data_IF_495211642359
#
_entry.id   IF_495211642359
#
_cell.length_a   1.000
_cell.length_b   1.000
_cell.length_c   1.000
_cell.angle_alpha   90.00
_cell.angle_beta   90.00
_cell.angle_gamma   90.00
#
_symmetry.space_group_name_H-M   'P 1'
#
loop_
_entity.id
_entity.type
_entity.pdbx_description
1 polymer ?
#
# COMPACT_ATOMS: atom_id res chain seq x y z
N UNK A 1 6.59 17.02 -30.58
CA UNK A 1 6.50 15.68 -30.61
C UNK A 1 5.75 14.84 -29.08
N UNK A 2 4.56 14.35 -30.27
CA UNK A 2 3.18 14.27 -29.45
C UNK A 2 3.47 13.34 -28.55
N UNK A 3 3.24 13.01 -27.42
CA UNK A 3 3.23 11.87 -26.29
C UNK A 3 1.84 10.74 -26.69
N UNK A 4 2.12 9.59 -27.39
CA UNK A 4 1.09 8.97 -27.81
C UNK A 4 0.33 8.29 -26.45
N UNK A 5 -0.81 8.83 -26.38
CA UNK A 5 -1.59 8.56 -25.23
C UNK A 5 -1.69 6.81 -25.51
N UNK A 6 -1.11 5.72 -25.04
CA UNK A 6 -1.49 4.29 -25.03
C UNK A 6 -2.44 4.40 -24.67
N UNK A 7 -3.86 3.86 -25.28
CA UNK A 7 -5.19 3.53 -25.03
C UNK A 7 -5.55 2.13 -24.18
N UNK A 8 -5.74 2.78 -23.10
CA UNK A 8 -5.63 1.67 -22.15
C UNK A 8 -6.71 0.73 -22.57
N UNK A 9 -6.28 -0.72 -22.72
CA UNK A 9 -7.58 -1.45 -22.99
C UNK A 9 -7.85 -2.01 -21.88
N UNK A 10 -9.31 -1.17 -21.77
CA UNK A 10 -10.24 -1.59 -20.75
C UNK A 10 -11.33 -2.74 -20.97
N UNK A 11 -11.26 -3.12 -22.12
CA UNK A 11 -11.91 -4.16 -22.16
C UNK A 11 -11.26 -5.59 -21.78
N UNK A 12 -12.21 -6.06 -20.25
CA UNK A 12 -11.58 -7.58 -19.79
C UNK A 12 -10.50 -7.01 -18.81
N UNK A 13 -10.67 -5.42 -18.05
CA UNK A 13 -9.81 -5.26 -16.98
C UNK A 13 -11.43 -5.44 -15.57
N UNK A 14 -10.58 -6.20 -14.94
CA UNK A 14 -12.33 -6.59 -13.41
C UNK A 14 -11.41 -6.16 -11.79
N UNK A 15 -11.91 -5.31 -11.27
CA UNK A 15 -11.05 -4.96 -10.11
C UNK A 15 -12.20 -5.91 -8.54
N UNK A 16 -12.08 -6.90 -8.36
CA UNK A 16 -12.84 -7.16 -7.02
C UNK A 16 -12.14 -7.79 -5.92
N UNK A 17 -13.35 -7.75 -5.17
CA UNK A 17 -12.52 -8.28 -3.33
C UNK A 17 -11.23 -9.55 -3.92
N UNK A 18 -10.56 -9.83 -2.88
CA UNK A 18 -9.90 -11.05 -3.07
C UNK A 18 -10.50 -11.96 -2.26
N UNK A 19 -9.96 -13.47 -2.94
CA UNK A 19 -10.86 -14.47 -2.30
C UNK A 19 -9.50 -15.56 -1.65
N UNK A 20 -10.03 -16.33 -0.83
CA UNK A 20 -8.69 -16.95 -0.52
C UNK A 20 -7.96 -17.90 -1.36
N UNK A 21 -8.92 -18.42 -2.68
CA UNK A 21 -8.50 -18.93 -3.91
C UNK A 21 -7.34 -18.12 -4.27
N UNK A 22 -7.24 -17.03 -4.04
CA UNK A 22 -6.18 -16.05 -4.77
C UNK A 22 -5.04 -15.79 -3.98
N UNK A 23 -5.06 -16.09 -2.61
CA UNK A 23 -3.91 -15.82 -1.89
C UNK A 23 -2.46 -16.21 -2.13
N UNK A 24 -2.39 -17.73 -2.82
CA UNK A 24 -0.66 -17.83 -2.99
C UNK A 24 -0.87 -17.00 -4.39
N UNK A 25 -1.48 -16.97 -5.10
CA UNK A 25 -1.05 -16.69 -7.04
C UNK A 25 -0.98 -14.61 -6.36
N UNK A 26 -1.82 -14.24 -5.08
CA UNK A 26 -1.05 -12.86 -5.16
C UNK A 26 -0.26 -12.40 -4.14
N UNK A 27 0.22 -13.37 -3.19
CA UNK A 27 1.53 -13.36 -2.73
C UNK A 27 2.89 -13.47 -3.68
N UNK A 28 2.54 -14.42 -4.35
CA UNK A 28 3.66 -14.35 -5.28
C UNK A 28 3.64 -13.48 -6.50
N UNK A 29 2.07 -12.82 -7.04
CA UNK A 29 3.00 -11.54 -7.47
C UNK A 29 3.34 -10.41 -6.94
N UNK A 30 3.05 -10.19 -5.39
CA UNK A 30 3.60 -9.38 -4.68
C UNK A 30 5.17 -9.87 -4.14
N UNK A 31 5.58 -10.41 -4.14
CA UNK A 31 6.95 -11.02 -4.07
C UNK A 31 8.03 -10.97 -5.68
N UNK A 32 7.11 -11.10 -6.79
CA UNK A 32 7.79 -10.95 -7.77
C UNK A 32 7.77 -9.34 -8.05
N UNK A 33 7.14 -8.69 -7.84
CA UNK A 33 6.83 -7.01 -7.63
C UNK A 33 7.80 -6.51 -6.81
N UNK A 34 8.28 -6.76 -6.02
CA UNK A 34 9.09 -6.64 -4.57
C UNK A 34 10.66 -6.86 -4.62
N UNK A 35 10.23 -8.35 -5.33
CA UNK A 35 11.50 -9.31 -5.39
C UNK A 35 13.27 -8.22 -5.84
N UNK A 36 14.14 -8.28 -4.86
CA UNK A 36 15.10 -7.46 -4.68
C UNK A 36 15.17 -5.80 -4.92
N UNK A 37 13.80 -5.40 -4.61
CA UNK A 37 13.72 -3.96 -4.98
C UNK A 37 13.96 -3.10 -3.49
N UNK A 38 13.78 -3.61 -2.41
CA UNK A 38 14.30 -2.45 -0.98
C UNK A 38 15.52 -3.57 -0.60
N UNK A 39 15.56 -4.42 -0.62
CA UNK A 39 16.49 -5.44 -0.02
C UNK A 39 16.99 -6.31 -0.99
N UNK A 40 17.83 -7.63 -0.93
CA UNK A 40 17.97 -8.50 -1.41
C UNK A 40 17.41 -10.09 -1.26
N UNK A 41 16.20 -9.66 -1.18
CA UNK A 41 14.96 -10.80 -1.47
C UNK A 41 13.43 -9.80 -1.54
N UNK A 42 12.46 -10.61 -0.26
CA UNK A 42 11.31 -9.47 -0.65
C UNK A 42 10.46 -9.99 0.56
N UNK A 43 9.79 -9.01 1.72
CA UNK A 43 9.28 -9.10 2.92
C UNK A 43 8.05 -9.13 2.58
N UNK A 44 7.00 -7.97 1.85
CA UNK A 44 6.03 -7.61 1.47
C UNK A 44 4.88 -8.82 0.78
N UNK A 45 5.50 -9.69 0.71
CA UNK A 45 4.53 -10.64 0.74
C UNK A 45 4.33 -11.84 2.02
N UNK A 46 5.59 -12.14 2.50
CA UNK A 46 4.64 -12.82 3.79
C UNK A 46 4.29 -11.72 4.52
N UNK A 47 4.40 -10.34 4.59
CA UNK A 47 3.91 -9.10 5.42
C UNK A 47 2.28 -9.35 4.82
N UNK A 48 1.76 -9.16 3.65
CA UNK A 48 0.65 -9.63 2.95
C UNK A 48 -0.22 -10.61 3.92
N UNK A 49 0.30 -11.84 4.30
CA UNK A 49 -0.02 -13.17 4.30
C UNK A 49 -0.56 -13.01 5.91
N UNK A 50 0.22 -12.18 6.83
CA UNK A 50 0.61 -11.75 8.19
C UNK A 50 -0.46 -11.09 8.47
N UNK A 51 -0.57 -9.92 7.51
CA UNK A 51 -2.10 -8.45 7.78
C UNK A 51 -3.27 -9.48 7.73
N UNK A 52 -3.57 -10.28 6.90
CA UNK A 52 -5.07 -10.69 6.47
C UNK A 52 -5.22 -11.96 6.95
N UNK A 53 -4.63 -12.03 8.73
CA UNK A 53 -5.08 -12.27 10.23
C UNK A 53 -4.59 -11.48 11.22
N UNK A 54 -4.75 -10.31 11.12
CA UNK A 54 -4.45 -9.39 11.87
C UNK A 54 -5.67 -8.54 12.10
N UNK A 55 -6.10 -8.05 13.47
CA UNK A 55 -7.02 -7.27 13.85
C UNK A 55 -7.35 -6.20 13.56
N UNK A 56 -6.16 -5.45 12.69
CA UNK A 56 -6.58 -4.25 12.25
C UNK A 56 -7.22 -4.07 10.42
N UNK A 57 -6.69 -5.65 10.35
CA UNK A 57 -7.31 -5.86 8.38
C UNK A 57 -8.41 -5.28 8.27
N UNK A 58 -8.86 -4.76 7.24
CA UNK A 58 -9.86 -4.42 6.39
C UNK A 58 -10.12 -4.82 5.47
N UNK A 59 -11.30 -6.10 5.72
CA UNK A 59 -11.51 -7.20 4.50
C UNK A 59 -12.55 -6.98 3.38
N UNK A 60 -13.04 -5.58 4.13
CA UNK A 60 -14.00 -4.92 2.54
C UNK A 60 -13.14 -4.31 2.01
N UNK A 61 -11.91 -3.93 1.93
CA UNK A 61 -10.90 -3.20 1.49
C UNK A 61 -9.62 -3.81 0.66
N UNK A 62 -9.72 -5.16 0.84
CA UNK A 62 -8.55 -6.10 0.25
C UNK A 62 -9.04 -6.70 -1.30
N UNK A 63 -8.32 -6.23 -2.86
CA UNK A 63 -8.93 -5.76 -3.77
C UNK A 63 -7.74 -6.73 -4.57
N UNK A 64 -8.15 -7.36 -5.73
CA UNK A 64 -7.21 -8.11 -6.62
C UNK A 64 -7.84 -7.25 -7.87
N UNK A 65 -6.96 -7.20 -8.92
CA UNK A 65 -7.32 -6.80 -9.99
C UNK A 65 -6.50 -7.52 -11.60
N UNK A 66 -7.84 -8.26 -12.04
CA UNK A 66 -7.29 -8.63 -13.01
C UNK A 66 -7.83 -8.37 -14.87
N UNK A 67 -6.74 -8.79 -15.81
CA UNK A 67 -6.93 -8.52 -16.76
C UNK A 67 -6.99 -9.76 -17.89
N UNK A 68 -7.74 -9.72 -18.66
CA UNK A 68 -7.84 -11.08 -19.79
C UNK A 68 -7.92 -12.56 -18.74
N UNK A 69 -8.27 -12.55 -17.52
CA UNK A 69 -8.71 -13.81 -16.35
C UNK A 69 -7.02 -13.75 -16.21
N UNK A 70 -5.88 -12.73 -16.00
CA UNK A 70 -5.10 -13.05 -14.92
C UNK A 70 -5.05 -12.03 -13.89
N UNK A 71 -4.46 -12.20 -12.90
CA UNK A 71 -4.33 -11.36 -12.17
C UNK A 71 -3.02 -10.39 -12.17
N UNK A 72 -2.75 -9.47 -12.12
CA UNK A 72 -2.23 -8.02 -12.78
C UNK A 72 -1.65 -7.00 -11.46
N UNK A 73 -2.85 -7.30 -10.62
CA UNK A 73 -2.33 -5.79 -9.22
C UNK A 73 -3.11 -6.54 -8.14
N UNK A 74 -2.58 -6.06 -6.81
CA UNK A 74 -3.69 -6.10 -5.68
C UNK A 74 -3.50 -4.93 -4.49
N UNK A 75 -4.23 -4.74 -3.98
CA UNK A 75 -4.38 -3.62 -3.09
C UNK A 75 -5.25 -3.96 -1.44
N UNK A 76 -4.13 -3.64 -0.62
CA UNK A 76 -4.75 -4.09 1.15
C UNK A 76 -5.25 -2.61 1.64
N UNK A 77 -6.00 -2.31 2.91
CA UNK A 77 -5.65 -1.71 3.73
C UNK A 77 -5.88 -2.31 5.37
N UNK A 78 -5.17 -1.22 6.19
CA UNK A 78 -5.39 -1.64 7.35
C UNK A 78 -6.16 -0.80 8.49
N UNK A 79 -7.02 -0.96 9.39
CA UNK A 79 -7.01 0.11 10.28
C UNK A 79 -5.76 0.93 10.92
N UNK A 80 -5.89 2.14 10.55
CA UNK A 80 -4.87 2.94 11.39
C UNK A 80 -5.17 4.12 12.25
N UNK A 81 -4.71 4.86 13.48
CA UNK A 81 -5.07 5.73 14.19
C UNK A 81 -3.78 6.89 14.06
N UNK A 82 -4.30 7.96 14.47
CA UNK A 82 -3.73 8.94 15.11
C UNK A 82 -4.02 9.64 15.67
N UNK A 83 -2.74 9.55 16.79
CA UNK A 83 -3.03 10.47 18.75
C UNK A 83 -3.11 11.77 18.24
N UNK A 84 -4.13 12.54 18.23
CA UNK A 84 -3.64 13.97 18.34
C UNK A 84 -3.26 14.61 19.25
N UNK A 85 -2.34 15.82 19.36
CA UNK A 85 -1.97 16.66 20.47
C UNK A 85 -2.86 16.88 21.46
N UNK A 86 -4.01 17.14 20.98
CA UNK A 86 -5.20 17.26 22.29
C UNK A 86 -5.63 16.06 22.75
N UNK A 87 -4.87 14.96 22.71
CA UNK A 87 -5.54 13.71 23.70
C UNK A 87 -6.69 12.63 23.07
N UNK A 88 -7.01 13.24 21.72
CA UNK A 88 -8.02 11.97 21.37
C UNK A 88 -7.64 11.33 20.22
N UNK A 89 -8.43 10.29 20.13
CA UNK A 89 -7.98 9.30 18.81
C UNK A 89 -8.81 9.60 17.39
N UNK A 90 -7.59 10.06 16.33
CA UNK A 90 -8.81 10.14 14.95
C UNK A 90 -8.70 8.82 14.22
N UNK A 91 -9.38 8.38 14.08
CA UNK A 91 -9.31 6.75 13.32
C UNK A 91 -9.19 7.14 11.56
N UNK A 92 -8.03 6.54 11.00
CA UNK A 92 -7.49 6.79 9.91
C UNK A 92 -7.40 5.03 9.12
N UNK A 93 -7.18 5.59 7.97
CA UNK A 93 -6.52 3.74 7.16
C UNK A 93 -5.34 3.69 6.85
N UNK A 94 -4.64 2.95 6.79
CA UNK A 94 -3.59 2.64 5.84
C UNK A 94 -3.48 2.03 4.71
N UNK A 95 -2.65 2.02 3.74
CA UNK A 95 -2.27 1.22 2.12
C UNK A 95 -1.40 0.51 2.02
N UNK A 96 -1.12 -0.58 2.08
CA UNK A 96 0.13 -1.55 1.73
C UNK A 96 0.31 -2.90 2.36
N UNK A 97 0.58 -3.99 1.29
CA UNK A 97 1.33 -3.38 0.23
C UNK A 97 0.17 -3.19 -0.38
N UNK A 98 0.77 -2.33 -2.13
CA UNK A 98 0.52 -2.17 -3.15
C UNK A 98 1.57 -2.93 -4.32
N UNK A 99 0.33 -3.51 -5.38
CA UNK A 99 1.52 -4.42 -6.68
C UNK A 99 0.71 -4.17 -7.42
N UNK A 100 1.97 -4.14 -8.40
CA UNK A 100 1.32 -4.21 -9.91
C UNK A 100 2.24 -5.02 -10.64
N UNK A 101 1.74 -6.41 -11.04
CA UNK A 101 2.58 -7.41 -12.30
C UNK A 101 3.25 -6.85 -12.96
N UNK A 102 4.81 -6.85 -13.03
CA UNK A 102 6.04 -5.98 -13.37
C UNK A 102 6.10 -5.70 -15.28
N UNK A 103 5.08 -6.43 -16.09
CA UNK A 103 5.04 -6.69 -17.55
C UNK A 103 3.76 -5.40 -17.56
N UNK A 104 3.22 -5.26 -16.41
CA UNK A 104 1.93 -4.21 -16.82
C UNK A 104 2.26 -2.87 -15.63
N UNK A 105 3.41 -2.68 -14.88
CA UNK A 105 4.02 -1.52 -14.28
C UNK A 105 3.77 -0.60 -15.26
N UNK A 106 3.85 0.87 -15.16
CA UNK A 106 3.96 2.24 -15.59
C UNK A 106 2.91 2.32 -17.08
N UNK A 107 1.60 1.77 -16.64
CA UNK A 107 0.85 1.35 -17.87
C UNK A 107 -0.87 2.29 -16.88
N UNK A 108 -0.64 2.66 -16.39
CA UNK A 108 -1.62 3.26 -15.55
C UNK A 108 -2.57 2.58 -14.69
N UNK A 109 -2.53 1.13 -14.44
CA UNK A 109 -2.98 -0.20 -13.86
C UNK A 109 -2.91 0.50 -12.28
N UNK A 110 -2.01 0.66 -11.25
CA UNK A 110 -1.78 1.17 -10.55
C UNK A 110 -2.18 2.69 -10.13
N UNK A 111 -2.78 3.17 -10.75
CA UNK A 111 -3.26 4.49 -10.76
C UNK A 111 -4.85 4.17 -10.46
N UNK A 112 -5.47 3.17 -11.18
CA UNK A 112 -6.95 2.81 -11.42
C UNK A 112 -7.54 2.18 -9.90
N UNK A 113 -6.38 1.14 -9.83
CA UNK A 113 -6.49 0.07 -8.68
C UNK A 113 -7.15 1.18 -7.23
N UNK A 114 -5.62 2.42 -6.88
CA UNK A 114 -5.43 3.04 -5.90
C UNK A 114 -7.04 4.05 -6.26
N UNK A 115 -7.16 4.42 -6.84
CA UNK A 115 -8.61 5.65 -7.25
C UNK A 115 -9.89 5.06 -6.80
N UNK A 116 -9.81 3.11 -7.56
CA UNK A 116 -10.52 2.58 -6.88
C UNK A 116 -11.18 1.95 -5.52
N UNK A 117 -10.13 1.89 -5.20
CA UNK A 117 -9.84 1.31 -3.59
C UNK A 117 -10.20 2.66 -2.73
N UNK A 118 -9.83 3.61 -3.21
CA UNK A 118 -9.72 4.86 -2.19
C UNK A 118 -11.27 5.32 -1.92
N UNK A 119 -12.23 4.95 -3.83
CA UNK A 119 -13.54 5.40 -3.35
C UNK A 119 -14.13 4.66 -2.03
N UNK A 120 -13.68 3.17 -2.49
CA UNK A 120 -14.36 2.28 -1.40
C UNK A 120 -14.28 2.20 -0.33
N UNK A 121 -12.87 3.26 0.26
CA UNK A 121 -12.58 3.39 1.46
C UNK A 121 -13.31 4.73 1.93
N UNK A 122 -13.58 5.40 1.07
CA UNK A 122 -14.68 6.64 1.25
C UNK A 122 -16.00 6.06 1.95
N UNK A 123 -16.64 5.26 0.42
CA UNK A 123 -17.39 4.34 0.78
C UNK A 123 -18.16 3.86 1.92
N UNK A 124 -16.96 3.46 3.25
CA UNK A 124 -17.28 2.43 4.21
C UNK A 124 -16.94 4.00 5.17
N UNK A 125 -17.03 4.97 4.84
CA UNK A 125 -16.77 5.68 6.29
C UNK A 125 -15.55 6.02 6.31
N UNK A 126 -14.39 5.73 5.80
CA UNK A 126 -12.25 6.33 5.62
C UNK A 126 -12.47 7.79 5.65
N UNK A 127 -12.73 8.71 6.46
CA UNK A 127 -11.83 10.31 6.54
C UNK A 127 -10.84 10.30 5.69
N UNK A 128 -9.68 9.62 6.41
CA UNK A 128 -8.43 9.61 5.31
C UNK A 128 -7.55 8.78 5.83
N UNK A 129 -6.85 8.48 4.89
CA UNK A 129 -5.61 7.57 4.24
C UNK A 129 -4.02 8.23 4.49
N UNK A 130 -3.38 7.17 5.44
CA UNK A 130 -2.28 7.67 5.41
C UNK A 130 -0.85 6.80 4.87
N UNK A 131 -0.14 6.61 4.04
CA UNK A 131 0.96 5.70 3.73
C UNK A 131 2.54 5.77 3.63
N UNK A 132 3.16 5.25 3.85
CA UNK A 132 4.74 5.60 3.26
C UNK A 132 4.44 5.09 1.84
N UNK A 133 5.44 6.20 1.14
CA UNK A 133 5.55 6.31 -0.23
C UNK A 133 5.97 7.28 -1.05
N UNK A 134 6.08 7.13 -2.36
CA UNK A 134 6.55 8.12 -3.33
C UNK A 134 5.95 9.38 -3.35
N UNK A 135 5.93 10.36 -3.55
CA UNK A 135 5.10 11.61 -4.10
C UNK A 135 4.76 11.38 -5.18
N UNK A 136 6.11 11.13 -6.29
CA UNK A 136 5.77 10.95 -8.06
C UNK A 136 4.73 10.30 -7.91
N UNK A 137 4.29 9.08 -7.15
CA UNK A 137 2.96 8.30 -7.81
C UNK A 137 2.07 8.76 -7.19
N UNK A 138 2.32 8.72 -5.98
CA UNK A 138 0.84 8.97 -4.86
C UNK A 138 0.51 10.57 -4.56
N UNK A 139 0.98 11.07 -5.08
CA UNK A 139 1.07 12.90 -5.71
C UNK A 139 -0.37 13.17 -6.97
N UNK A 140 -0.05 11.73 -7.95
CA UNK A 140 -0.91 12.03 -9.26
C UNK A 140 -2.53 11.31 -8.86
N UNK A 141 -2.61 10.75 -7.25
CA UNK A 141 -3.78 10.17 -6.73
C UNK A 141 -4.21 11.23 -5.83
N UNK A 142 -3.69 12.09 -5.32
CA UNK A 142 -4.18 13.13 -4.54
C UNK A 142 -3.34 13.06 -3.24
N UNK A 143 -2.53 12.57 -2.94
CA UNK A 143 -1.86 11.92 -2.12
C UNK A 143 -0.81 13.79 -2.27
N UNK A 144 -0.44 14.02 -0.52
CA UNK A 144 0.39 15.30 -0.26
C UNK A 144 1.56 14.60 1.17
N UNK A 145 2.16 15.45 1.20
CA UNK A 145 3.08 15.52 2.87
C UNK A 145 2.30 15.44 3.65
N UNK A 146 2.14 14.09 4.80
CA UNK A 146 1.37 14.33 6.00
C UNK A 146 1.33 15.84 7.38
N UNK A 147 2.84 16.30 6.49
CA UNK A 147 3.53 17.24 7.69
C UNK A 147 2.33 18.29 7.15
N UNK A 148 1.60 18.51 6.03
CA UNK A 148 0.85 19.58 5.65
C UNK A 148 -0.23 19.30 6.53
N UNK A 149 -0.63 18.11 7.21
CA UNK A 149 -2.36 18.35 7.73
C UNK A 149 -1.69 18.51 9.28
N UNK A 150 -0.34 18.71 9.53
CA UNK A 150 0.33 18.55 10.87
C UNK A 150 0.52 17.41 11.39
N UNK A 151 0.20 16.24 10.85
CA UNK A 151 0.36 14.45 11.25
C UNK A 151 1.97 14.44 11.00
N UNK A 152 2.53 14.03 11.93
CA UNK A 152 3.86 13.44 12.52
C UNK A 152 3.81 11.70 12.30
N UNK A 153 5.11 11.40 11.85
CA UNK A 153 5.22 9.84 12.02
C UNK A 153 5.52 9.67 13.49
N UNK A 154 4.87 8.41 14.41
CA UNK A 154 5.11 7.86 15.21
C UNK A 154 7.15 7.86 15.50
N UNK A 155 7.61 8.47 16.14
CA UNK A 155 9.17 7.64 16.81
C UNK A 155 10.36 8.20 15.28
N UNK A 156 9.63 9.43 14.76
CA UNK A 156 10.71 9.86 13.29
C UNK A 156 10.90 11.04 14.30
N UNK A 157 12.18 11.38 14.73
CA UNK A 157 12.85 12.74 15.06
C UNK A 157 12.21 14.15 14.44
N UNK A 158 11.59 15.03 14.84
CA UNK A 158 11.53 16.03 14.06
C UNK A 158 12.51 16.64 13.53
N UNK A 159 13.89 16.00 13.15
CA UNK A 159 15.01 17.20 12.22
C UNK A 159 14.59 16.43 11.09
N UNK A 160 14.42 14.76 10.73
CA UNK A 160 14.67 13.75 10.25
C UNK A 160 13.65 14.11 9.33
N UNK A 161 14.08 13.60 7.82
CA UNK A 161 13.19 13.89 6.55
C UNK A 161 12.04 13.01 6.74
N UNK A 162 10.60 13.72 6.71
CA UNK A 162 9.10 12.83 6.81
C UNK A 162 8.84 12.61 5.24
N UNK A 163 10.05 13.11 3.81
CA UNK A 163 9.52 12.93 2.73
C UNK A 163 8.42 12.06 2.43
N UNK A 164 8.73 10.82 3.23
CA UNK A 164 8.15 9.15 2.54
C UNK A 164 6.83 9.00 3.04
N UNK A 165 6.24 9.94 4.11
CA UNK A 165 5.14 9.71 4.50
C UNK A 165 3.93 11.04 4.21
N UNK A 166 2.93 10.20 3.82
CA UNK A 166 1.78 10.90 2.78
C UNK A 166 0.28 10.78 3.43
N UNK A 167 0.09 11.66 3.10
CA UNK A 167 -1.72 11.27 3.58
C UNK A 167 -2.94 12.25 2.40
N UNK A 168 -3.89 11.14 2.53
CA UNK A 168 -5.10 12.15 1.47
C UNK A 168 -5.94 12.17 2.64
N UNK A 169 -6.52 13.38 2.22
CA UNK A 169 -7.83 13.49 2.71
C UNK A 169 -9.18 12.65 1.80
N UNK A 170 -10.24 12.14 2.64
CA UNK A 170 -11.11 11.17 1.61
C UNK A 170 -12.61 12.02 1.70
N UNK A 171 -12.78 12.35 2.93
CA UNK A 171 -14.06 13.34 3.37
C UNK A 171 -13.58 14.70 3.76
N UNK A 172 -14.09 15.43 3.00
CA UNK A 172 -13.76 17.00 3.32
C UNK A 172 -14.14 17.25 4.71
N UNK A 173 -12.73 18.08 5.37
CA UNK A 173 -12.64 18.47 6.47
C UNK A 173 -12.68 17.59 7.69
N UNK A 174 -12.19 16.89 7.07
CA UNK A 174 -11.93 15.34 8.47
C UNK A 174 -10.21 15.80 9.42
N UNK A 175 -9.62 16.38 8.43
CA UNK A 175 -8.38 16.63 8.53
C UNK A 175 -8.17 17.93 9.50
N UNK A 176 -9.26 18.72 9.60
CA UNK A 176 -9.27 20.00 9.79
C UNK A 176 -9.03 20.23 11.37
N UNK A 177 -7.86 20.85 11.62
CA UNK A 177 -7.34 21.45 12.47
C UNK A 177 -7.01 20.39 13.65
N UNK A 178 -6.43 19.45 12.81
CA UNK A 178 -5.61 17.94 13.24
C UNK A 178 -4.55 18.23 13.52
N UNK A 179 -3.96 17.91 14.82
CA UNK A 179 -2.49 17.63 14.84
C UNK A 179 -2.02 16.57 15.66
N UNK A 180 -1.05 15.50 15.28
CA UNK A 180 -0.83 14.66 16.45
C UNK A 180 0.01 13.88 15.31
N UNK A 181 0.42 12.22 15.81
CA UNK A 181 1.43 11.34 15.49
C UNK A 181 0.05 10.08 14.98
N UNK A 182 0.44 9.95 13.49
CA UNK A 182 0.38 8.38 13.04
C UNK A 182 1.06 7.40 13.61
N UNK A 183 0.26 6.38 13.96
CA UNK A 183 0.84 4.75 14.55
C UNK A 183 0.78 3.92 13.20
N UNK A 184 1.97 3.44 12.86
CA UNK A 184 1.54 2.31 11.95
C UNK A 184 1.05 0.91 12.91
N UNK A 185 -0.13 0.29 12.10
CA UNK A 185 -0.44 -0.92 12.89
C UNK A 185 0.40 -1.89 12.90
N UNK A 186 0.28 -2.76 14.11
CA UNK A 186 0.99 -3.24 14.52
C UNK A 186 1.31 -5.21 13.52
N UNK A 187 0.39 -5.63 12.85
CA UNK A 187 0.48 -5.78 12.07
C UNK A 187 1.27 -5.78 10.56
N UNK A 188 1.85 -4.52 10.53
CA UNK A 188 3.12 -4.27 9.59
C UNK A 188 4.49 -4.85 10.20
N UNK A 189 4.65 -4.92 11.72
CA UNK A 189 5.87 -5.46 11.78
C UNK A 189 6.03 -6.69 12.11
N UNK A 190 7.23 -7.43 11.13
CA UNK A 190 6.93 -9.11 10.70
C UNK A 190 8.14 -9.48 11.85
N UNK A 191 8.08 -11.14 11.72
CA UNK A 191 9.20 -11.36 12.15
C UNK A 191 9.70 -11.92 11.31
N UNK A 192 10.94 -11.28 10.72
CA UNK A 192 11.72 -11.67 9.39
C UNK A 192 12.14 -13.14 9.95
N UNK A 193 12.67 -13.53 11.49
CA UNK A 193 13.37 -15.01 11.42
C UNK A 193 11.92 -16.28 10.54
N UNK A 194 10.79 -15.84 9.95
CA UNK A 194 10.05 -16.44 9.58
C UNK A 194 9.41 -16.64 7.94
N UNK A 195 10.41 -15.22 7.59
CA UNK A 195 10.27 -14.81 5.84
C UNK A 195 10.87 -16.03 5.04
N UNK A 196 11.98 -16.24 5.39
CA UNK A 196 12.54 -17.59 4.84
C UNK A 196 11.94 -18.81 4.35
N UNK A 197 11.44 -18.90 6.14
CA UNK A 197 10.40 -20.16 5.90
C UNK A 197 8.98 -20.20 4.86
N UNK A 198 8.47 -18.53 4.65
CA UNK A 198 7.30 -18.95 4.21
C UNK A 198 7.49 -18.87 2.61
N UNK A 199 8.72 -18.18 2.32
CA UNK A 199 9.34 -18.03 0.75
C UNK A 199 9.65 -19.62 -0.09
N UNK A 200 9.69 -20.09 1.09
CA UNK A 200 10.13 -21.51 0.30
C UNK A 200 9.02 -22.33 -0.26
N UNK A 201 7.61 -21.73 0.29
CA UNK A 201 6.30 -22.17 -0.77
C UNK A 201 6.31 -21.55 -2.21
N UNK A 202 7.61 -20.93 -2.63
CA UNK A 202 7.37 -20.44 -4.22
C UNK A 202 8.40 -20.86 -4.83
N UNK A 203 8.71 -20.54 -6.08
CA UNK A 203 10.27 -20.89 -6.61
C UNK A 203 11.50 -20.12 -6.58
N UNK A 204 12.35 -20.72 -6.14
CA UNK A 204 13.37 -20.19 -5.53
C UNK A 204 13.91 -18.90 -6.57
N UNK A 205 14.34 -18.15 -6.11
CA UNK A 205 14.82 -16.73 -6.80
C UNK A 205 16.37 -16.21 -6.15
N UNK A 206 17.42 -15.79 -7.31
CA UNK A 206 18.27 -15.29 -7.09
C UNK A 206 18.30 -13.74 -5.50
N UNK A 207 18.75 -13.85 -4.96
CA UNK A 207 18.58 -12.47 -3.74
C UNK A 207 20.32 -11.82 -4.41
N UNK A 208 20.02 -10.42 -4.76
CA UNK A 208 20.86 -9.23 -5.30
C UNK A 208 20.88 -7.79 -4.43
N UNK A 209 22.02 -7.81 -4.13
CA UNK A 209 22.16 -6.28 -3.60
C UNK A 209 22.21 -5.82 -4.40
N UNK A 210 21.31 -4.43 -4.43
CA UNK A 210 21.32 -3.51 -5.94
C UNK A 210 21.52 -2.19 -5.10
N UNK A 211 21.83 -1.24 -6.13
CA UNK A 211 22.13 0.06 -5.67
C UNK A 211 20.65 0.90 -5.15
N UNK A 212 20.75 1.63 -3.69
CA UNK A 212 19.79 1.92 -3.73
C UNK A 212 18.61 1.39 -2.27
N UNK A 213 18.90 0.18 -2.38
CA UNK A 213 18.38 -0.47 -1.29
C UNK A 213 18.93 -0.01 0.30
N UNK A 214 17.68 -0.21 1.03
CA UNK A 214 17.49 0.43 1.95
C UNK A 214 17.94 -0.08 3.42
N UNK A 215 19.42 -0.76 3.24
CA UNK A 215 20.05 -1.12 4.05
C UNK A 215 21.45 -2.08 3.99
#
# INVERSE_FOLDING_TARGET
>A
MGLKEKKIQTKNLIICKEIREYYHDVENLVRDSFWNVYRPDCYEHYLLNQIRNDEDFVSDLDYVMFLNNKIIGQIIFMNALIKTDEGRNLDVMTIGPISIANDFKRQWYGKILIEYALEKARELGCGAVCLEGNIDFYGKVGFDYAKKYGIRYHGLPENEDSSFFLCKELIKGYLDHTRGEYFTPQGYFIDETKVDVFDRQFPSKKKLKMPGQIF
#
